data_IF_225494968735
#
_entry.id   IF_225494968735
#
_cell.length_a   1.000
_cell.length_b   1.000
_cell.length_c   1.000
_cell.angle_alpha   90.00
_cell.angle_beta   90.00
_cell.angle_gamma   90.00
#
_symmetry.space_group_name_H-M   'P 1'
#
loop_
_entity.id
_entity.type
_entity.pdbx_description
1 polymer ?
#
# COMPACT_ATOMS: atom_id res chain seq x y z
N UNK A 1 -44.57 -30.91 -6.45
CA UNK A 1 -45.66 -30.15 -5.28
C UNK A 1 -47.21 -30.74 -5.94
N UNK A 2 -48.18 -30.36 -6.05
CA UNK A 2 -49.66 -30.40 -6.71
C UNK A 2 -49.88 -28.97 -7.52
N UNK A 3 -49.70 -29.38 -8.37
CA UNK A 3 -50.02 -28.26 -9.42
C UNK A 3 -51.14 -27.76 -9.30
N UNK A 4 -51.08 -26.11 -8.89
CA UNK A 4 -52.38 -25.48 -8.75
C UNK A 4 -52.76 -24.79 -9.73
N UNK A 5 -54.33 -24.13 -10.25
CA UNK A 5 -54.34 -22.80 -10.90
C UNK A 5 -53.90 -21.79 -9.80
N UNK A 6 -53.42 -20.71 -10.83
CA UNK A 6 -53.50 -19.39 -10.94
C UNK A 6 -54.26 -18.93 -9.82
N UNK A 7 -55.85 -19.13 -9.90
CA UNK A 7 -56.66 -18.41 -9.26
C UNK A 7 -56.73 -19.03 -7.84
N UNK A 8 -56.44 -20.49 -7.69
CA UNK A 8 -55.99 -20.93 -6.43
C UNK A 8 -54.32 -20.35 -5.59
N UNK A 9 -53.65 -20.12 -6.50
CA UNK A 9 -52.40 -20.05 -5.96
C UNK A 9 -52.66 -18.24 -5.55
N UNK A 10 -53.22 -17.67 -6.34
CA UNK A 10 -53.50 -16.07 -5.78
C UNK A 10 -54.70 -15.95 -4.59
N UNK A 11 -55.32 -17.01 -4.69
CA UNK A 11 -56.16 -17.27 -3.12
C UNK A 11 -55.41 -17.20 -2.12
N UNK A 12 -54.37 -17.97 -2.34
CA UNK A 12 -53.55 -18.65 -1.52
C UNK A 12 -52.76 -17.55 -0.65
N UNK A 13 -52.03 -16.89 -1.68
CA UNK A 13 -50.98 -16.05 -1.10
C UNK A 13 -51.83 -14.51 -0.79
N UNK A 14 -53.32 -14.79 -0.83
CA UNK A 14 -53.99 -13.41 0.44
C UNK A 14 -53.87 -14.01 1.94
N UNK A 15 -53.21 -14.94 2.28
CA UNK A 15 -52.75 -15.12 3.60
C UNK A 15 -51.83 -14.45 4.32
N UNK A 16 -50.78 -13.91 3.30
CA UNK A 16 -49.51 -12.97 3.73
C UNK A 16 -49.82 -11.70 3.50
N UNK A 17 -49.13 -10.73 3.54
CA UNK A 17 -49.06 -9.66 3.34
C UNK A 17 -49.72 -9.23 1.80
N UNK A 18 -50.37 -7.88 1.90
CA UNK A 18 -50.56 -7.81 0.51
C UNK A 18 -50.10 -7.36 -0.47
N UNK A 19 -48.69 -6.95 -0.58
CA UNK A 19 -47.34 -6.67 -1.33
C UNK A 19 -47.26 -8.09 -2.18
N UNK A 20 -47.43 -9.04 -1.41
CA UNK A 20 -46.59 -10.07 -2.03
C UNK A 20 -47.86 -10.33 -3.06
N UNK A 21 -48.89 -10.10 -3.10
CA UNK A 21 -50.59 -11.01 -3.63
C UNK A 21 -50.40 -9.99 -5.01
N UNK A 22 -50.23 -8.63 -4.63
CA UNK A 22 -50.17 -7.26 -5.51
C UNK A 22 -48.96 -7.57 -6.27
N UNK A 23 -47.65 -7.88 -5.81
CA UNK A 23 -46.61 -7.91 -6.84
C UNK A 23 -46.40 -9.38 -7.84
N UNK A 24 -47.18 -10.59 -6.94
CA UNK A 24 -47.28 -11.76 -7.77
C UNK A 24 -48.27 -11.27 -8.95
N UNK A 25 -49.01 -10.70 -8.89
CA UNK A 25 -50.07 -10.45 -9.48
C UNK A 25 -49.52 -9.24 -11.13
N UNK A 26 -48.56 -8.00 -10.70
CA UNK A 26 -47.82 -7.60 -11.66
C UNK A 26 -46.85 -8.41 -12.43
N UNK A 27 -46.02 -9.15 -12.06
CA UNK A 27 -45.17 -10.15 -12.21
C UNK A 27 -45.64 -11.05 -13.45
N UNK A 28 -46.64 -11.75 -12.79
CA UNK A 28 -47.38 -12.72 -13.43
C UNK A 28 -47.85 -11.84 -15.07
N UNK A 29 -48.57 -10.78 -14.91
CA UNK A 29 -49.33 -10.07 -16.32
C UNK A 29 -48.30 -9.75 -17.04
N UNK A 30 -46.54 -9.71 -16.57
CA UNK A 30 -45.48 -9.31 -17.75
C UNK A 30 -45.73 -10.59 -18.47
N UNK A 31 -45.30 -11.86 -17.50
CA UNK A 31 -44.34 -13.01 -17.92
C UNK A 31 -45.15 -14.22 -18.44
N UNK A 32 -46.80 -13.86 -18.44
CA UNK A 32 -47.45 -14.65 -19.37
C UNK A 32 -47.56 -14.30 -21.25
N UNK A 33 -46.92 -13.52 -21.05
CA UNK A 33 -46.73 -12.56 -22.91
C UNK A 33 -45.50 -13.20 -23.28
N UNK A 34 -44.46 -13.81 -22.41
CA UNK A 34 -42.88 -13.87 -22.37
C UNK A 34 -43.24 -15.99 -22.14
N UNK A 35 -43.52 -16.72 -21.52
CA UNK A 35 -43.24 -17.50 -21.17
C UNK A 35 -44.37 -18.55 -21.81
N UNK A 36 -44.17 -19.77 -21.83
CA UNK A 36 -45.07 -20.98 -22.07
C UNK A 36 -45.82 -20.75 -21.21
N UNK A 37 -46.98 -21.93 -21.29
CA UNK A 37 -47.67 -21.93 -19.79
C UNK A 37 -47.22 -22.98 -19.06
N UNK A 38 -46.56 -23.70 -19.17
CA UNK A 38 -46.15 -24.84 -18.65
C UNK A 38 -44.97 -24.29 -17.29
N UNK A 39 -43.96 -23.25 -18.13
CA UNK A 39 -42.88 -22.89 -17.36
C UNK A 39 -43.52 -21.64 -16.61
N UNK A 40 -44.65 -20.79 -16.71
CA UNK A 40 -45.32 -19.99 -15.88
C UNK A 40 -46.11 -20.99 -14.77
N UNK A 41 -46.53 -21.85 -15.12
CA UNK A 41 -47.58 -22.91 -14.03
C UNK A 41 -46.07 -22.66 -12.98
N UNK A 42 -44.72 -23.22 -13.50
CA UNK A 42 -43.87 -23.82 -12.34
C UNK A 42 -43.30 -22.97 -11.63
N UNK A 43 -43.04 -21.50 -12.47
CA UNK A 43 -42.81 -20.35 -11.60
C UNK A 43 -43.87 -19.98 -10.52
N UNK A 44 -44.89 -20.03 -10.77
CA UNK A 44 -46.32 -19.81 -9.75
C UNK A 44 -46.20 -20.56 -8.93
N UNK A 45 -46.15 -22.13 -8.88
CA UNK A 45 -45.84 -23.09 -7.98
C UNK A 45 -44.40 -23.17 -7.62
N UNK A 46 -43.62 -22.85 -7.54
CA UNK A 46 -41.87 -22.33 -6.96
C UNK A 46 -42.49 -21.11 -5.96
N UNK A 47 -43.12 -19.85 -6.59
CA UNK A 47 -43.32 -18.69 -5.79
C UNK A 47 -44.43 -18.79 -4.58
N UNK A 48 -45.06 -19.58 -4.27
CA UNK A 48 -46.30 -20.36 -3.41
C UNK A 48 -45.26 -21.22 -2.82
N UNK A 49 -44.63 -22.00 -3.26
CA UNK A 49 -43.43 -22.83 -2.47
C UNK A 49 -42.43 -22.34 -1.19
N UNK A 50 -42.38 -20.83 -1.80
CA UNK A 50 -41.27 -20.42 -1.17
C UNK A 50 -41.95 -18.98 -0.36
N UNK A 51 -43.04 -19.19 -0.46
CA UNK A 51 -44.48 -18.62 0.90
C UNK A 51 -44.85 -19.52 1.68
N UNK A 52 -44.91 -20.81 1.49
CA UNK A 52 -45.01 -21.55 2.67
C UNK A 52 -44.15 -22.54 3.22
N UNK A 53 -42.89 -22.61 3.00
CA UNK A 53 -41.49 -23.26 3.51
C UNK A 53 -41.66 -22.63 5.02
N UNK A 54 -41.81 -21.70 5.42
CA UNK A 54 -41.45 -21.07 6.93
C UNK A 54 -42.29 -19.93 7.21
N UNK A 55 -42.57 -19.39 8.44
CA UNK A 55 -43.53 -18.31 9.43
C UNK A 55 -42.62 -16.98 7.77
N UNK A 56 -41.85 -17.07 8.20
CA UNK A 56 -41.21 -15.73 7.49
C UNK A 56 -40.57 -15.90 6.01
N UNK A 57 -40.62 -16.66 5.16
CA UNK A 57 -40.31 -17.24 3.82
C UNK A 57 -41.33 -16.53 2.72
N UNK A 58 -42.21 -15.74 3.24
CA UNK A 58 -43.12 -15.10 2.49
C UNK A 58 -42.47 -13.73 2.31
N UNK A 59 -41.06 -13.09 2.95
CA UNK A 59 -40.72 -12.24 2.28
C UNK A 59 -39.17 -12.75 0.80
N UNK A 60 -39.17 -14.16 0.79
CA UNK A 60 -38.28 -14.80 -0.33
C UNK A 60 -39.42 -14.77 -1.40
N UNK A 61 -40.63 -14.89 -1.27
CA UNK A 61 -41.66 -14.92 -2.27
C UNK A 61 -41.82 -13.60 -3.10
N UNK A 62 -41.98 -12.69 -1.95
CA UNK A 62 -41.89 -10.92 -2.47
C UNK A 62 -40.71 -10.95 -3.48
N UNK A 63 -39.44 -10.19 -2.66
CA UNK A 63 -38.43 -10.86 -3.63
C UNK A 63 -38.16 -11.52 -4.72
N UNK A 64 -38.38 -12.47 -4.94
CA UNK A 64 -38.99 -13.34 -6.39
C UNK A 64 -39.92 -13.03 -7.01
N UNK A 65 -41.04 -13.01 -6.78
CA UNK A 65 -41.75 -12.28 -7.45
C UNK A 65 -41.26 -10.71 -8.23
N UNK A 66 -40.71 -10.02 -7.48
CA UNK A 66 -40.23 -8.64 -7.98
C UNK A 66 -39.14 -8.33 -8.99
N UNK A 67 -38.57 -9.71 -9.03
CA UNK A 67 -37.14 -9.43 -9.83
C UNK A 67 -37.72 -10.42 -10.99
N UNK A 68 -38.44 -11.67 -11.32
CA UNK A 68 -39.28 -12.35 -12.11
C UNK A 68 -38.76 -12.25 -12.79
N UNK A 69 -39.45 -11.18 -13.90
CA UNK A 69 -40.23 -9.91 -14.53
C UNK A 69 -38.65 -9.81 -15.34
N UNK A 70 -37.72 -8.85 -15.07
CA UNK A 70 -36.41 -8.84 -15.00
C UNK A 70 -35.31 -9.38 -15.31
N UNK A 71 -35.08 -10.62 -14.09
CA UNK A 71 -34.70 -11.62 -14.80
C UNK A 71 -34.98 -12.61 -15.99
N UNK A 72 -36.32 -13.16 -16.16
CA UNK A 72 -36.35 -13.44 -17.57
C UNK A 72 -35.94 -12.73 -19.02
N UNK A 73 -36.33 -11.62 -18.45
CA UNK A 73 -35.38 -11.04 -20.00
C UNK A 73 -33.76 -11.13 -20.60
N UNK A 74 -32.59 -12.23 -19.43
CA UNK A 74 -31.62 -12.37 -19.12
C UNK A 74 -31.54 -14.16 -19.46
N UNK A 75 -32.79 -14.58 -19.31
CA UNK A 75 -32.15 -16.05 -19.23
C UNK A 75 -33.41 -16.76 -19.97
N UNK A 76 -33.00 -17.83 -21.11
CA UNK A 76 -33.61 -18.90 -21.78
C UNK A 76 -34.87 -19.38 -20.53
N UNK A 77 -35.91 -19.85 -21.66
CA UNK A 77 -36.91 -20.68 -20.20
C UNK A 77 -36.72 -21.59 -19.30
N UNK A 78 -35.32 -22.67 -19.74
CA UNK A 78 -35.07 -23.55 -19.14
C UNK A 78 -34.09 -23.02 -18.18
N UNK A 79 -33.06 -22.39 -18.23
CA UNK A 79 -32.63 -21.80 -16.96
C UNK A 79 -33.10 -20.90 -16.22
N UNK A 80 -34.54 -19.83 -16.56
CA UNK A 80 -35.24 -19.47 -15.90
C UNK A 80 -35.74 -20.24 -14.51
N UNK A 81 -36.18 -21.53 -14.52
CA UNK A 81 -36.46 -22.39 -13.95
C UNK A 81 -35.63 -22.94 -12.92
N UNK A 82 -34.28 -23.00 -13.46
CA UNK A 82 -33.00 -23.47 -12.25
C UNK A 82 -32.66 -22.25 -11.48
N UNK A 83 -32.86 -21.01 -12.01
CA UNK A 83 -33.07 -20.11 -10.78
C UNK A 83 -33.62 -20.02 -10.23
N UNK A 84 -35.15 -19.97 -10.79
CA UNK A 84 -36.39 -20.39 -9.62
C UNK A 84 -36.04 -21.43 -8.80
N UNK A 85 -35.84 -22.91 -9.05
CA UNK A 85 -35.43 -23.73 -7.76
C UNK A 85 -34.38 -23.48 -7.21
N UNK A 86 -33.20 -23.26 -7.91
CA UNK A 86 -32.65 -23.02 -6.57
C UNK A 86 -32.43 -21.79 -6.05
N UNK A 87 -33.32 -20.71 -6.03
CA UNK A 87 -34.11 -20.26 -4.65
C UNK A 87 -34.78 -20.69 -4.29
N UNK A 88 -35.64 -21.71 -4.19
CA UNK A 88 -36.64 -22.88 -3.42
C UNK A 88 -35.47 -23.50 -2.31
N UNK A 89 -34.20 -23.72 -3.19
CA UNK A 89 -33.21 -24.29 -2.30
C UNK A 89 -32.64 -24.08 -1.03
N UNK A 90 -32.45 -22.67 -1.29
CA UNK A 90 -31.82 -21.78 -0.84
C UNK A 90 -32.50 -21.43 0.18
N UNK A 91 -33.96 -21.07 -0.03
CA UNK A 91 -34.65 -20.50 1.38
C UNK A 91 -34.50 -21.64 2.32
N UNK A 92 -34.62 -23.36 2.06
CA UNK A 92 -34.67 -24.10 2.99
C UNK A 92 -33.57 -24.27 3.87
N UNK A 93 -32.61 -23.22 3.57
CA UNK A 93 -31.35 -23.39 4.03
C UNK A 93 -31.19 -21.81 5.13
N UNK A 94 -31.93 -21.07 4.33
CA UNK A 94 -31.69 -19.73 5.24
C UNK A 94 -32.98 -18.62 4.14
N UNK A 95 -33.43 -18.18 4.68
CA UNK A 95 -34.31 -17.14 4.27
C UNK A 95 -33.74 -15.71 3.75
N UNK A 96 -32.50 -15.42 4.78
CA UNK A 96 -31.89 -14.57 4.51
C UNK A 96 -30.98 -14.97 2.95
N UNK A 97 -30.40 -15.76 3.18
CA UNK A 97 -29.54 -15.96 1.88
C UNK A 97 -30.24 -16.24 0.42
N UNK A 98 -31.32 -16.47 0.50
CA UNK A 98 -32.61 -16.50 -0.76
C UNK A 98 -33.06 -15.19 -1.72
N UNK A 99 -33.06 -14.48 -0.20
CA UNK A 99 -33.49 -12.77 -0.46
C UNK A 99 -32.79 -12.45 -1.38
N UNK A 100 -31.14 -12.23 -0.84
CA UNK A 100 -30.03 -11.90 -1.18
C UNK A 100 -29.77 -12.71 -2.40
N UNK A 101 -29.89 -13.50 -2.74
CA UNK A 101 -29.88 -14.16 -3.92
C UNK A 101 -30.81 -13.98 -5.22
N UNK A 102 -32.22 -13.56 -4.79
CA UNK A 102 -33.25 -13.00 -5.50
C UNK A 102 -32.88 -11.54 -5.74
N UNK A 103 -32.56 -10.68 -5.04
CA UNK A 103 -31.89 -9.40 -5.31
C UNK A 103 -31.17 -8.84 -5.74
N UNK A 104 -30.19 -9.78 -5.52
CA UNK A 104 -29.02 -9.67 -6.30
C UNK A 104 -28.96 -10.01 -7.91
N UNK A 105 -29.92 -10.84 -8.41
CA UNK A 105 -29.73 -11.62 -9.22
C UNK A 105 -30.52 -11.01 -10.51
N UNK A 106 -31.06 -9.66 -10.65
CA UNK A 106 -31.20 -8.99 -11.85
C UNK A 106 -30.01 -8.17 -12.25
N UNK A 107 -28.96 -7.76 -11.40
CA UNK A 107 -28.32 -7.07 -12.38
C UNK A 107 -26.80 -8.07 -12.62
N UNK A 108 -26.85 -9.26 -11.37
CA UNK A 108 -25.86 -10.40 -11.98
C UNK A 108 -26.05 -11.11 -13.24
N UNK A 109 -27.08 -11.26 -13.51
CA UNK A 109 -27.76 -11.51 -14.99
C UNK A 109 -27.15 -10.71 -16.39
N UNK A 110 -27.25 -9.69 -15.74
CA UNK A 110 -26.88 -8.56 -17.32
C UNK A 110 -25.32 -9.19 -17.77
N UNK A 111 -24.42 -9.60 -16.79
CA UNK A 111 -22.74 -9.91 -16.77
C UNK A 111 -22.47 -11.17 -16.83
N UNK A 112 -23.17 -12.38 -15.87
CA UNK A 112 -23.25 -13.89 -15.65
C UNK A 112 -23.98 -14.24 -17.69
N UNK A 113 -23.15 -15.14 -17.70
CA UNK A 113 -23.40 -15.97 -19.05
C UNK A 113 -24.70 -17.12 -18.17
N UNK A 114 -26.09 -17.51 -19.12
CA UNK A 114 -26.83 -18.08 -18.13
C UNK A 114 -26.35 -19.61 -18.05
N UNK A 115 -25.84 -20.42 -18.43
CA UNK A 115 -24.68 -21.40 -18.12
C UNK A 115 -24.08 -21.62 -17.13
N UNK A 116 -23.36 -20.33 -16.57
CA UNK A 116 -23.32 -20.31 -15.39
C UNK A 116 -24.10 -20.39 -14.13
N UNK A 117 -25.26 -20.07 -14.10
CA UNK A 117 -26.14 -19.97 -12.92
C UNK A 117 -26.09 -20.85 -11.94
N UNK A 118 -26.23 -22.04 -12.08
CA UNK A 118 -26.08 -23.28 -11.25
C UNK A 118 -24.81 -23.41 -10.72
N UNK A 119 -23.40 -22.73 -11.80
CA UNK A 119 -22.25 -23.03 -10.69
C UNK A 119 -21.86 -22.17 -10.15
N UNK A 120 -22.40 -20.49 -10.46
CA UNK A 120 -22.19 -19.43 -9.48
C UNK A 120 -23.17 -19.89 -8.17
N UNK A 121 -24.65 -20.39 -8.31
CA UNK A 121 -25.52 -20.60 -7.18
C UNK A 121 -24.90 -21.57 -6.28
N UNK A 122 -24.33 -22.69 -6.90
CA UNK A 122 -23.62 -23.96 -6.09
C UNK A 122 -21.92 -23.01 -5.23
N UNK A 123 -21.76 -22.29 -5.85
CA UNK A 123 -20.19 -22.08 -5.46
C UNK A 123 -20.48 -20.90 -4.08
N UNK A 124 -21.69 -20.34 -4.03
CA UNK A 124 -21.61 -18.94 -2.92
C UNK A 124 -22.16 -19.64 -2.19
N UNK A 125 -23.13 -20.76 -2.34
CA UNK A 125 -24.18 -21.68 -1.28
C UNK A 125 -23.17 -22.85 -0.77
N UNK A 126 -21.56 -22.48 -1.22
CA UNK A 126 -20.48 -24.18 -0.42
C UNK A 126 -20.33 -23.10 1.16
N UNK A 127 -20.53 -21.52 1.00
CA UNK A 127 -19.81 -20.45 2.19
C UNK A 127 -20.74 -20.99 3.33
N UNK A 128 -22.04 -21.56 3.06
CA UNK A 128 -23.08 -22.07 4.06
C UNK A 128 -22.94 -22.36 5.07
N UNK A 129 -22.42 -22.87 6.29
CA UNK A 129 -22.09 -24.22 7.02
C UNK A 129 -22.82 -23.94 8.19
N UNK A 130 -24.42 -23.34 7.96
CA UNK A 130 -25.69 -23.29 9.35
C UNK A 130 -24.95 -22.21 10.27
N UNK A 131 -24.23 -21.23 10.12
CA UNK A 131 -24.11 -20.88 11.33
C UNK A 131 -24.55 -19.19 10.88
N UNK A 132 -24.69 -18.24 12.11
CA UNK A 132 -25.01 -16.70 11.37
C UNK A 132 -24.20 -15.98 10.83
N UNK A 133 -22.62 -16.37 11.18
CA UNK A 133 -21.50 -16.13 10.43
C UNK A 133 -21.74 -16.17 8.96
N UNK A 134 -21.87 -17.43 8.75
CA UNK A 134 -21.63 -18.08 7.36
C UNK A 134 -22.89 -17.52 6.87
N UNK A 135 -24.16 -17.41 7.05
CA UNK A 135 -25.09 -16.77 6.68
C UNK A 135 -24.96 -15.47 6.25
N UNK A 136 -23.99 -14.76 6.85
CA UNK A 136 -24.37 -13.21 6.84
C UNK A 136 -23.18 -13.30 5.60
N UNK A 137 -22.05 -13.85 5.40
CA UNK A 137 -20.98 -14.03 4.43
C UNK A 137 -21.53 -13.91 3.42
N UNK A 138 -22.24 -15.33 3.25
CA UNK A 138 -23.12 -15.93 2.14
C UNK A 138 -24.05 -14.63 1.37
N UNK A 139 -24.59 -13.65 2.20
CA UNK A 139 -25.37 -13.14 1.70
C UNK A 139 -24.70 -11.56 0.98
N UNK A 140 -23.41 -11.49 2.02
CA UNK A 140 -22.19 -10.21 1.10
C UNK A 140 -22.17 -10.83 -0.27
N UNK A 141 -21.64 -12.00 -0.51
CA UNK A 141 -21.44 -12.76 -1.84
C UNK A 141 -22.39 -12.51 -2.75
N UNK A 142 -23.21 -12.72 -2.57
CA UNK A 142 -24.54 -12.52 -3.79
C UNK A 142 -24.51 -11.39 -3.96
N UNK A 143 -24.65 -10.50 -2.61
CA UNK A 143 -24.87 -9.16 -3.02
C UNK A 143 -23.67 -7.83 -3.69
N UNK A 144 -22.79 -8.77 -3.51
CA UNK A 144 -21.55 -8.26 -4.45
C UNK A 144 -21.30 -8.63 -5.55
N UNK A 145 -21.54 -9.58 -5.93
CA UNK A 145 -21.23 -10.28 -7.10
C UNK A 145 -22.03 -9.25 -8.34
N UNK A 146 -22.62 -9.08 -8.34
CA UNK A 146 -23.03 -8.08 -9.79
C UNK A 146 -21.80 -6.63 -9.77
N UNK A 147 -21.20 -5.88 -8.32
CA UNK A 147 -20.39 -4.80 -8.66
C UNK A 147 -19.03 -5.67 -9.01
N UNK A 148 -18.51 -7.08 -8.74
CA UNK A 148 -17.56 -7.66 -9.03
C UNK A 148 -17.44 -8.03 -10.52
N UNK A 149 -18.61 -8.97 -10.69
CA UNK A 149 -18.16 -9.24 -12.08
C UNK A 149 -18.50 -8.17 -13.23
N UNK A 150 -18.90 -6.87 -12.87
CA UNK A 150 -18.16 -5.23 -13.74
C UNK A 150 -16.87 -5.24 -13.98
N UNK A 151 -16.10 -5.87 -13.11
CA UNK A 151 -14.66 -5.52 -13.16
C UNK A 151 -14.07 -7.24 -13.94
N UNK A 152 -14.20 -7.98 -13.03
CA UNK A 152 -13.21 -9.35 -13.17
C UNK A 152 -14.13 -10.48 -14.13
N UNK A 153 -13.64 -11.34 -14.79
CA UNK A 153 -14.16 -12.54 -14.81
C UNK A 153 -14.65 -13.52 -14.38
N UNK A 154 -15.61 -14.42 -14.88
CA UNK A 154 -16.20 -15.15 -14.04
C UNK A 154 -15.25 -16.32 -13.44
N UNK A 155 -14.15 -16.77 -14.40
CA UNK A 155 -13.46 -17.49 -13.90
C UNK A 155 -12.58 -17.23 -12.57
N UNK A 156 -12.12 -15.55 -12.66
CA UNK A 156 -11.55 -15.06 -11.61
C UNK A 156 -12.31 -14.82 -10.85
N UNK A 157 -13.80 -14.41 -10.67
CA UNK A 157 -14.75 -14.68 -9.68
C UNK A 157 -14.87 -15.95 -8.47
N UNK A 158 -14.40 -17.20 -9.99
CA UNK A 158 -14.74 -18.45 -9.33
C UNK A 158 -13.35 -18.68 -8.25
N UNK A 159 -12.41 -18.27 -8.37
CA UNK A 159 -10.98 -18.34 -7.40
C UNK A 159 -11.22 -17.55 -6.43
N UNK A 160 -11.65 -16.10 -6.88
CA UNK A 160 -12.16 -15.13 -5.59
C UNK A 160 -13.16 -15.98 -4.40
N UNK A 161 -14.17 -16.93 -4.97
CA UNK A 161 -14.68 -17.48 -3.85
C UNK A 161 -14.31 -18.93 -3.42
N UNK A 162 -13.47 -19.69 -4.04
CA UNK A 162 -12.45 -20.52 -3.78
C UNK A 162 -11.79 -20.10 -2.12
N UNK A 163 -11.12 -18.72 -2.74
CA UNK A 163 -9.74 -18.30 -1.75
C UNK A 163 -11.03 -17.56 -0.53
N UNK A 164 -11.85 -17.13 -0.74
CA UNK A 164 -13.12 -16.49 0.32
C UNK A 164 -13.56 -17.78 1.49
N UNK A 165 -13.82 -18.99 0.79
CA UNK A 165 -14.22 -20.35 1.01
C UNK A 165 -12.91 -20.71 2.03
N UNK A 166 -12.09 -20.63 1.68
CA UNK A 166 -10.76 -21.24 2.43
C UNK A 166 -10.17 -20.14 3.38
N UNK A 167 -10.35 -18.79 3.38
CA UNK A 167 -10.16 -18.20 4.50
C UNK A 167 -11.34 -18.64 5.54
N UNK A 168 -12.96 -18.42 4.90
CA UNK A 168 -13.47 -18.38 6.06
C UNK A 168 -13.76 -19.79 6.88
N UNK A 169 -12.85 -20.75 6.58
CA UNK A 169 -12.32 -22.35 7.24
C UNK A 169 -11.63 -21.19 8.45
N UNK A 170 -10.92 -20.19 8.55
CA UNK A 170 -10.35 -19.75 9.97
C UNK A 170 -10.64 -18.50 10.22
N UNK A 171 -11.67 -17.68 9.74
CA UNK A 171 -12.20 -16.81 10.11
C UNK A 171 -13.16 -16.09 9.47
N UNK A 172 -14.77 -16.12 9.65
CA UNK A 172 -15.53 -15.27 8.71
C UNK A 172 -15.45 -13.94 8.64
N UNK A 173 -14.85 -12.95 9.80
CA UNK A 173 -14.95 -12.04 9.95
C UNK A 173 -13.65 -11.33 9.08
N UNK A 174 -12.86 -12.08 9.28
CA UNK A 174 -11.48 -11.82 7.91
C UNK A 174 -11.68 -11.83 6.36
N UNK A 175 -12.82 -13.22 6.28
CA UNK A 175 -13.21 -13.54 4.78
C UNK A 175 -13.61 -12.09 4.73
N UNK A 176 -15.05 -12.07 5.79
CA UNK A 176 -16.08 -10.69 5.10
C UNK A 176 -15.26 -9.34 4.34
N UNK A 177 -14.29 -9.19 5.62
CA UNK A 177 -13.56 -7.49 5.58
C UNK A 177 -12.67 -8.03 3.95
N UNK A 178 -12.25 -9.49 3.96
CA UNK A 178 -11.29 -9.31 2.46
C UNK A 178 -12.00 -9.43 1.38
N UNK A 179 -13.33 -9.66 1.15
CA UNK A 179 -14.42 -9.60 0.22
C UNK A 179 -14.57 -8.34 -0.11
N UNK A 180 -15.08 -7.30 0.92
CA UNK A 180 -15.28 -5.99 0.81
C UNK A 180 -13.72 -5.24 0.21
N UNK A 181 -12.90 -5.50 0.76
CA UNK A 181 -11.42 -4.74 0.42
C UNK A 181 -11.38 -5.48 -1.42
N UNK A 182 -11.42 -6.94 -1.62
CA UNK A 182 -11.30 -7.04 -2.44
C UNK A 182 -11.96 -6.63 -3.75
N UNK A 183 -13.40 -6.07 -3.41
CA UNK A 183 -13.92 -5.66 -4.52
C UNK A 183 -13.90 -4.03 -4.85
N UNK A 184 -12.76 -3.41 -3.34
CA UNK A 184 -12.42 -2.12 -3.75
C UNK A 184 -10.99 -1.98 -4.41
N UNK A 185 -10.59 -3.03 -4.24
CA UNK A 185 -9.32 -3.17 -5.60
C UNK A 185 -9.17 -3.63 -6.90
N UNK A 186 -10.48 -4.31 -6.65
CA UNK A 186 -10.72 -4.70 -8.40
C UNK A 186 -11.79 -3.47 -9.22
N UNK A 187 -12.48 -2.44 -8.42
CA UNK A 187 -12.87 -1.21 -9.10
C UNK A 187 -11.98 -0.33 -9.39
N UNK A 188 -10.88 -0.39 -9.32
CA UNK A 188 -10.21 0.41 -9.84
C UNK A 188 -9.07 -0.33 -11.18
N UNK A 189 -9.57 -1.51 -11.51
CA UNK A 189 -9.06 -1.95 -12.46
C UNK A 189 -7.54 -2.17 -12.29
N UNK A 190 -7.63 -3.00 -10.84
CA UNK A 190 -6.19 -3.33 -10.62
C UNK A 190 -5.41 -4.70 -11.62
N UNK A 191 -4.61 -4.34 -12.19
CA UNK A 191 -3.73 -5.06 -12.98
C UNK A 191 -3.63 -6.95 -13.31
N UNK A 192 -3.35 -7.19 -11.55
CA UNK A 192 -2.55 -8.55 -11.43
C UNK A 192 -3.31 -9.43 -11.19
N UNK A 193 -5.26 -9.45 -11.06
CA UNK A 193 -5.88 -10.14 -10.06
C UNK A 193 -5.79 -11.40 -10.49
N UNK A 194 -5.48 -12.00 -11.18
CA UNK A 194 -5.08 -13.35 -10.81
C UNK A 194 -4.16 -13.86 -10.13
N UNK A 195 -2.67 -12.90 -10.34
CA UNK A 195 -1.63 -13.15 -9.41
C UNK A 195 -2.06 -12.94 -7.90
N UNK A 196 -2.74 -12.07 -7.79
CA UNK A 196 -2.94 -11.71 -6.28
C UNK A 196 -4.18 -12.83 -5.89
N UNK A 197 -5.30 -13.31 -6.54
CA UNK A 197 -5.74 -14.39 -6.18
C UNK A 197 -4.78 -15.50 -5.63
N UNK A 198 -4.30 -15.85 -6.58
CA UNK A 198 -3.43 -17.20 -6.67
C UNK A 198 -2.49 -16.88 -5.27
N UNK A 199 -1.66 -15.59 -5.35
CA UNK A 199 -1.01 -15.48 -3.68
C UNK A 199 -1.97 -15.49 -2.77
N UNK A 200 -3.27 -15.24 -2.77
CA UNK A 200 -4.22 -14.99 -1.43
C UNK A 200 -4.07 -16.75 -1.14
N UNK A 201 -4.72 -17.58 -2.18
CA UNK A 201 -5.22 -18.84 -1.52
C UNK A 201 -3.75 -19.56 -1.02
N UNK A 202 -2.68 -19.08 -1.47
CA UNK A 202 -1.22 -19.78 -1.13
C UNK A 202 -0.56 -19.00 0.04
N UNK A 203 -1.20 -17.86 0.61
CA UNK A 203 -0.95 -17.35 1.95
C UNK A 203 -1.78 -17.96 2.56
N UNK A 204 -3.07 -18.08 2.73
CA UNK A 204 -4.31 -18.67 3.56
C UNK A 204 -3.93 -20.31 3.98
N UNK A 205 -2.92 -20.72 3.06
CA UNK A 205 -2.69 -22.04 3.34
C UNK A 205 -1.68 -22.14 4.60
N UNK A 206 -0.86 -21.17 4.25
CA UNK A 206 0.45 -20.77 5.20
C UNK A 206 0.78 -19.94 6.29
N UNK A 207 0.19 -19.01 6.11
CA UNK A 207 -0.04 -18.50 7.22
C UNK A 207 -0.95 -16.67 7.45
N UNK A 208 -2.34 -17.85 6.97
CA UNK A 208 -3.81 -16.69 6.95
C UNK A 208 -3.87 -15.61 7.05
N UNK A 209 -3.05 -15.08 8.59
CA UNK A 209 -2.89 -14.04 9.76
C UNK A 209 -2.46 -12.75 8.56
N UNK A 210 -1.27 -13.69 7.45
CA UNK A 210 -0.85 -12.10 6.86
C UNK A 210 -1.49 -11.45 6.04
N UNK A 211 -2.62 -12.22 5.41
CA UNK A 211 -4.07 -12.05 4.25
C UNK A 211 -4.12 -10.51 4.65
N UNK A 212 -4.50 -10.49 5.72
CA UNK A 212 -5.22 -8.99 5.84
C UNK A 212 -4.54 -7.78 5.74
N UNK A 213 -3.34 -8.04 6.55
CA UNK A 213 -2.21 -6.88 6.74
C UNK A 213 -1.77 -6.53 4.95
N UNK A 214 -1.74 -7.83 4.02
CA UNK A 214 -1.31 -7.57 2.73
C UNK A 214 -2.29 -7.05 1.96
N UNK A 215 -3.41 -7.48 1.96
CA UNK A 215 -4.74 -6.97 1.48
C UNK A 215 -4.57 -5.15 1.52
N UNK A 216 -4.36 -4.34 2.99
CA UNK A 216 -4.48 -3.12 3.46
C UNK A 216 -3.70 -2.88 2.57
N UNK A 217 -2.43 -3.39 2.51
CA UNK A 217 -0.86 -2.17 2.07
C UNK A 217 -1.16 -2.29 0.46
N UNK A 218 -1.71 -3.44 -0.46
CA UNK A 218 -2.33 -3.44 -1.70
C UNK A 218 -3.31 -2.36 -1.77
N UNK A 219 -4.76 -2.00 -1.12
CA UNK A 219 -5.43 -1.38 -0.96
C UNK A 219 -4.79 0.25 -1.06
N UNK A 220 -3.93 0.81 0.12
CA UNK A 220 -3.58 1.91 0.76
C UNK A 220 -3.09 2.56 -0.13
N UNK A 221 -1.96 1.74 -0.27
CA UNK A 221 -0.60 1.82 -0.88
C UNK A 221 -0.28 1.30 -2.85
N UNK A 222 0.06 0.06 -2.77
CA UNK A 222 0.35 -0.33 -3.92
C UNK A 222 -0.58 -0.35 -5.52
N UNK A 223 -2.04 0.02 -5.29
CA UNK A 223 -2.79 0.12 -6.05
C UNK A 223 -2.38 2.06 -6.85
N UNK A 224 -2.15 2.51 -6.33
CA UNK A 224 -1.71 3.83 -6.78
C UNK A 224 -0.25 4.06 -7.46
N UNK A 225 0.60 2.63 -7.59
CA UNK A 225 1.54 2.75 -8.33
C UNK A 225 1.10 2.71 -10.03
N UNK A 226 2.34 2.65 -10.50
CA UNK A 226 1.95 2.35 -12.01
C UNK A 226 1.84 0.90 -12.46
N UNK A 227 1.46 0.47 -13.35
CA UNK A 227 0.97 -0.81 -13.44
C UNK A 227 2.17 -2.09 -13.69
N UNK A 228 3.17 -1.04 -14.26
CA UNK A 228 4.90 -1.76 -14.59
C UNK A 228 5.34 -2.09 -13.08
N UNK A 229 5.09 -1.30 -12.34
CA UNK A 229 6.07 -1.43 -10.97
C UNK A 229 5.26 -2.86 -10.22
N UNK A 230 3.47 -2.75 -9.96
CA UNK A 230 2.58 -3.29 -9.78
C UNK A 230 3.67 -4.93 -10.05
N UNK A 231 3.28 -5.11 -11.58
CA UNK A 231 3.22 -6.22 -12.06
C UNK A 231 4.93 -6.59 -11.48
N UNK A 232 6.12 -6.19 -11.02
CA UNK A 232 6.93 -6.19 -10.68
C UNK A 232 7.53 -6.51 -9.52
N UNK A 233 6.08 -6.09 -8.59
CA UNK A 233 6.46 -6.54 -7.09
C UNK A 233 5.46 -7.74 -6.83
N UNK A 234 4.94 -8.15 -7.85
CA UNK A 234 3.92 -9.52 -7.75
C UNK A 234 4.44 -10.40 -8.12
N UNK A 235 5.48 -10.26 -9.47
CA UNK A 235 6.41 -11.36 -9.61
C UNK A 235 7.58 -11.95 -8.37
N UNK A 236 7.93 -10.69 -8.21
CA UNK A 236 8.92 -10.96 -6.88
C UNK A 236 8.53 -11.63 -5.38
N UNK A 237 7.10 -11.36 -5.12
CA UNK A 237 6.39 -11.93 -4.19
C UNK A 237 6.48 -13.03 -4.71
N UNK A 238 6.19 -13.72 -5.72
CA UNK A 238 6.12 -15.27 -5.83
C UNK A 238 6.91 -15.84 -5.87
N UNK A 239 8.23 -15.05 -6.41
CA UNK A 239 9.91 -15.78 -6.06
C UNK A 239 9.74 -16.09 -4.73
N UNK A 240 9.61 -14.82 -3.59
CA UNK A 240 9.62 -15.53 -2.51
C UNK A 240 8.91 -15.98 -1.33
N UNK A 241 7.79 -16.34 -2.21
CA UNK A 241 6.44 -16.93 -1.42
C UNK A 241 7.36 -18.25 -1.47
N UNK A 242 7.26 -18.70 -0.23
CA UNK A 242 7.26 -20.56 0.14
C UNK A 242 8.94 -20.34 0.82
N UNK A 243 9.94 -19.21 1.24
CA UNK A 243 10.50 -19.51 1.66
C UNK A 243 10.58 -18.68 3.31
N UNK A 244 11.52 -19.32 4.13
CA UNK A 244 11.17 -19.65 5.83
C UNK A 244 11.25 -18.17 6.26
N UNK A 245 10.39 -17.49 6.89
CA UNK A 245 10.48 -16.21 7.67
C UNK A 245 9.90 -15.26 6.79
N UNK A 246 9.76 -15.35 5.32
CA UNK A 246 9.33 -14.22 4.77
C UNK A 246 7.90 -13.89 4.92
N UNK A 247 6.86 -12.78 5.30
CA UNK A 247 5.44 -12.52 5.55
C UNK A 247 5.56 -11.74 3.99
N UNK A 248 4.62 -12.11 2.99
CA UNK A 248 4.69 -11.15 1.83
C UNK A 248 4.02 -9.32 2.17
N UNK A 249 3.08 -9.66 3.61
CA UNK A 249 3.24 -8.02 4.01
C UNK A 249 3.93 -7.27 4.41
N UNK A 250 5.07 -8.19 4.96
CA UNK A 250 6.62 -6.99 5.35
C UNK A 250 7.05 -6.91 4.34
N UNK A 251 7.22 -7.51 3.38
CA UNK A 251 7.64 -7.43 1.69
C UNK A 251 6.93 -6.23 1.31
N UNK A 252 5.91 -6.60 1.24
CA UNK A 252 5.04 -5.25 0.64
C UNK A 252 5.47 -3.67 1.19
N UNK A 253 5.51 -4.15 2.37
CA UNK A 253 5.67 -2.91 3.68
C UNK A 253 6.77 -2.03 3.24
N UNK A 254 7.83 -3.47 3.48
CA UNK A 254 9.34 -2.88 3.38
C UNK A 254 9.61 -2.00 1.80
N UNK A 255 9.13 -2.39 0.49
CA UNK A 255 8.80 -1.99 -0.40
C UNK A 255 8.66 -0.74 -0.75
N UNK A 256 7.38 -0.25 0.14
CA UNK A 256 6.73 0.71 0.01
C UNK A 256 7.02 1.77 0.57
N UNK A 257 7.82 1.56 1.95
CA UNK A 257 8.63 2.57 2.45
C UNK A 257 10.01 2.79 1.71
N UNK A 258 10.63 1.74 1.40
CA UNK A 258 11.73 2.23 0.42
C UNK A 258 11.80 3.19 -0.82
N UNK A 259 10.10 3.02 -1.27
CA UNK A 259 10.02 3.90 -2.61
C UNK A 259 9.37 5.05 -2.07
N UNK A 260 9.22 5.44 -0.72
CA UNK A 260 9.18 6.82 0.24
C UNK A 260 10.05 7.66 -0.02
N UNK A 261 11.59 6.94 0.01
CA UNK A 261 12.52 7.34 0.63
C UNK A 261 13.11 7.82 -0.52
N UNK A 262 12.71 7.42 -2.11
CA UNK A 262 13.70 7.93 -3.64
C UNK A 262 12.58 8.89 -4.17
N UNK A 263 12.92 9.60 -5.23
CA UNK A 263 12.27 10.58 -5.92
C UNK A 263 11.36 9.27 -6.89
N UNK A 264 10.60 10.08 -7.47
CA UNK A 264 9.48 9.40 -8.09
C UNK A 264 10.20 8.44 -9.58
N UNK A 265 11.13 9.75 -10.40
CA UNK A 265 11.77 8.65 -11.33
C UNK A 265 12.64 7.96 -10.95
N UNK A 266 13.26 7.51 -9.53
CA UNK A 266 14.25 6.41 -9.18
C UNK A 266 13.37 5.63 -8.93
N UNK A 267 12.47 5.48 -8.85
CA UNK A 267 11.45 4.34 -8.17
C UNK A 267 11.71 3.13 -9.50
N UNK A 268 11.64 3.19 -10.40
CA UNK A 268 11.66 2.10 -11.45
C UNK A 268 13.26 1.51 -11.23
N UNK A 269 14.17 2.44 -11.04
CA UNK A 269 15.72 1.99 -10.54
C UNK A 269 15.55 0.97 -9.57
N UNK A 270 15.54 1.70 -8.41
CA UNK A 270 15.46 1.06 -7.18
C UNK A 270 14.33 -0.42 -7.05
N UNK A 271 13.23 -0.92 -7.50
CA UNK A 271 12.18 -1.70 -7.82
C UNK A 271 13.04 -2.89 -8.81
N UNK A 272 14.03 -2.47 -9.57
CA UNK A 272 15.10 -3.25 -10.67
C UNK A 272 16.35 -3.79 -9.83
N UNK A 273 16.79 -2.91 -8.76
CA UNK A 273 17.98 -3.44 -8.22
C UNK A 273 17.61 -4.53 -7.51
N UNK A 274 15.61 -3.93 -6.38
CA UNK A 274 14.99 -5.12 -5.50
C UNK A 274 14.74 -6.75 -5.90
N UNK A 275 14.24 -6.43 -7.44
CA UNK A 275 14.30 -7.62 -8.45
C UNK A 275 15.63 -8.54 -8.52
N UNK A 276 16.78 -7.44 -8.99
CA UNK A 276 18.04 -8.58 -9.21
C UNK A 276 18.77 -9.44 -8.01
N UNK A 277 18.32 -8.64 -6.57
CA UNK A 277 18.19 -9.38 -5.13
C UNK A 277 17.29 -10.06 -5.62
N UNK A 278 16.03 -10.44 -5.76
CA UNK A 278 15.33 -11.62 -5.15
C UNK A 278 15.18 -12.73 -5.95
N UNK A 279 16.21 -12.30 -7.74
CA UNK A 279 16.65 -13.30 -8.56
C UNK A 279 17.52 -14.26 -8.58
N UNK A 280 18.90 -13.24 -7.73
CA UNK A 280 20.18 -13.99 -7.64
C UNK A 280 20.26 -14.55 -6.15
N UNK A 281 20.02 -13.97 -4.99
CA UNK A 281 20.30 -14.44 -3.54
C UNK A 281 18.69 -13.74 -3.11
N UNK A 282 17.91 -14.49 -3.06
CA UNK A 282 16.39 -14.25 -2.55
C UNK A 282 16.10 -14.15 -0.93
N UNK A 283 17.17 -14.98 -0.65
CA UNK A 283 16.96 -15.57 1.06
C UNK A 283 17.51 -14.02 1.72
N UNK A 284 17.88 -13.50 0.91
CA UNK A 284 18.95 -11.90 2.25
C UNK A 284 18.01 -10.64 1.66
N UNK A 285 17.17 -10.62 1.12
CA UNK A 285 16.39 -9.90 0.12
C UNK A 285 16.00 -8.91 1.39
N UNK A 286 14.83 -9.70 2.31
CA UNK A 286 14.84 -8.42 3.37
C UNK A 286 15.75 -7.82 4.09
N UNK A 287 16.87 -8.47 4.35
CA UNK A 287 18.01 -7.79 4.82
C UNK A 287 18.46 -6.88 3.84
N UNK A 288 18.77 -7.00 2.30
CA UNK A 288 18.92 -6.06 1.93
C UNK A 288 17.76 -4.72 1.90
N UNK A 289 16.52 -5.51 1.62
CA UNK A 289 15.18 -4.02 2.04
C UNK A 289 15.36 -2.87 3.47
N UNK A 290 16.49 -3.53 4.33
CA UNK A 290 16.28 -2.66 5.48
C UNK A 290 17.75 -2.16 5.47
N UNK A 291 18.48 -2.47 4.53
CA UNK A 291 19.69 -1.70 4.77
C UNK A 291 19.59 -0.24 4.05
N UNK A 292 18.68 -0.07 2.80
CA UNK A 292 18.62 0.39 2.04
C UNK A 292 18.57 2.21 2.71
N UNK A 293 17.74 2.48 3.60
CA UNK A 293 17.62 3.42 4.58
C UNK A 293 19.14 4.10 4.97
N UNK A 294 19.56 3.24 5.18
CA UNK A 294 21.31 3.54 5.77
C UNK A 294 22.05 4.05 4.88
N UNK A 295 21.82 2.92 3.65
CA UNK A 295 22.57 3.08 2.47
C UNK A 295 22.38 4.33 1.73
N UNK A 296 21.37 4.82 1.78
CA UNK A 296 20.98 6.15 0.87
C UNK A 296 21.03 7.61 1.30
N UNK A 297 21.75 7.67 3.23
CA UNK A 297 22.44 8.38 3.80
C UNK A 297 23.36 8.85 2.68
N UNK A 298 24.24 7.86 2.34
CA UNK A 298 25.86 7.69 2.04
C UNK A 298 25.95 7.68 0.77
N UNK A 299 25.31 6.64 -0.01
CA UNK A 299 25.37 6.66 -1.31
C UNK A 299 24.21 6.53 -2.42
N UNK A 300 24.96 7.54 -3.73
CA UNK A 300 23.40 7.50 -4.69
C UNK A 300 22.99 6.72 -5.27
N UNK A 301 22.48 6.23 -5.99
CA UNK A 301 21.82 5.06 -6.57
C UNK A 301 22.52 4.01 -7.51
N UNK A 302 23.76 4.70 -8.09
CA UNK A 302 24.80 4.29 -8.89
C UNK A 302 26.20 3.40 -7.86
N UNK A 303 25.71 4.23 -6.67
CA UNK A 303 26.99 3.51 -5.80
C UNK A 303 26.21 2.39 -4.86
N UNK A 304 25.04 2.43 -4.43
CA UNK A 304 24.53 1.38 -4.18
C UNK A 304 23.68 0.26 -4.97
N UNK A 305 23.89 0.47 -6.32
CA UNK A 305 24.09 -1.01 -7.06
C UNK A 305 25.00 -1.55 -7.33
N UNK A 306 26.50 -0.80 -7.21
CA UNK A 306 27.52 -1.27 -7.09
C UNK A 306 27.73 -2.25 -6.04
N UNK A 307 27.52 -1.49 -4.70
CA UNK A 307 27.27 -2.41 -3.33
C UNK A 307 26.80 -3.57 -3.08
N UNK A 308 25.41 -3.81 -3.44
CA UNK A 308 24.77 -4.38 -4.39
C UNK A 308 24.93 -5.67 -4.91
N UNK A 309 25.68 -5.22 -5.63
CA UNK A 309 25.94 -6.11 -6.67
C UNK A 309 27.25 -7.01 -6.52
N UNK A 310 28.03 -6.33 -5.61
CA UNK A 310 29.17 -7.00 -4.63
C UNK A 310 28.52 -8.37 -3.84
N UNK A 311 27.47 -7.53 -2.96
CA UNK A 311 26.76 -8.51 -2.11
C UNK A 311 26.81 -9.43 -2.61
N UNK A 312 25.64 -9.94 -4.07
CA UNK A 312 25.09 -10.48 -4.69
C UNK A 312 26.51 -12.15 -5.15
N UNK A 313 27.79 -11.01 -5.25
CA UNK A 313 29.13 -12.20 -5.82
C UNK A 313 28.87 -12.72 -4.70
N UNK A 314 29.33 -12.09 -3.25
CA UNK A 314 29.33 -12.62 -1.79
C UNK A 314 28.14 -14.01 -1.96
N UNK A 315 27.13 -13.73 -2.06
CA UNK A 315 25.80 -14.68 -1.80
C UNK A 315 26.25 -15.86 -2.86
N UNK A 316 26.31 -15.79 -3.92
CA UNK A 316 26.69 -16.70 -5.06
C UNK A 316 27.75 -17.66 -4.98
N UNK A 317 29.35 -16.99 -4.27
CA UNK A 317 30.51 -17.47 -4.11
C UNK A 317 30.41 -18.46 -3.03
N UNK A 318 29.43 -18.73 -2.39
CA UNK A 318 28.92 -19.45 -0.87
C UNK A 318 27.55 -20.64 -1.21
N UNK A 319 28.57 -21.70 -1.66
CA UNK A 319 27.11 -22.70 -2.20
C UNK A 319 26.93 -23.08 -0.64
N UNK A 320 27.39 -23.34 0.14
CA UNK A 320 26.97 -24.08 1.53
C UNK A 320 26.79 -23.15 2.97
N UNK A 321 27.10 -22.03 2.93
CA UNK A 321 26.66 -21.02 3.78
C UNK A 321 26.54 -19.56 3.68
N UNK A 322 24.96 -19.43 3.75
CA UNK A 322 24.15 -18.42 3.64
C UNK A 322 24.83 -17.03 4.33
N UNK A 323 25.22 -17.50 5.61
CA UNK A 323 25.79 -16.34 6.87
C UNK A 323 27.10 -15.30 6.21
N UNK A 324 27.46 -15.18 5.62
CA UNK A 324 28.37 -14.40 5.17
C UNK A 324 27.76 -13.25 4.51
N UNK A 325 27.10 -13.56 3.03
CA UNK A 325 25.92 -12.79 2.54
C UNK A 325 24.97 -12.30 3.48
N UNK A 326 24.66 -12.75 4.45
CA UNK A 326 23.50 -12.58 5.36
C UNK A 326 23.80 -11.15 6.55
N UNK A 327 25.57 -11.45 6.77
CA UNK A 327 25.85 -10.26 7.23
C UNK A 327 26.48 -9.08 6.48
N UNK A 328 26.82 -9.55 5.28
CA UNK A 328 26.87 -8.50 4.47
C UNK A 328 25.89 -7.52 4.34
N UNK A 329 24.45 -7.78 3.67
CA UNK A 329 23.30 -7.02 3.84
C UNK A 329 22.83 -6.96 4.78
N UNK A 330 23.30 -7.14 6.22
CA UNK A 330 22.93 -6.61 7.27
C UNK A 330 23.62 -5.38 7.96
N UNK A 331 24.86 -5.05 6.82
CA UNK A 331 25.78 -3.93 7.30
C UNK A 331 26.55 -5.00 8.70
N UNK A 332 26.98 -6.15 8.78
CA UNK A 332 27.40 -6.33 10.06
C UNK A 332 29.00 -6.55 9.67
N UNK A 333 29.17 -6.89 8.48
CA UNK A 333 30.58 -7.69 7.85
C UNK A 333 31.49 -6.66 7.90
N UNK A 334 32.37 -6.85 7.92
CA UNK A 334 33.84 -5.66 7.77
C UNK A 334 34.06 -5.16 6.58
N UNK A 335 33.66 -6.30 5.28
CA UNK A 335 33.48 -6.26 4.32
C UNK A 335 32.35 -5.08 3.78
N UNK A 336 31.46 -5.03 3.93
CA UNK A 336 30.65 -4.32 3.72
C UNK A 336 30.91 -2.52 3.99
N UNK A 337 31.27 -2.62 5.17
CA UNK A 337 31.65 -1.32 5.89
C UNK A 337 32.86 -0.80 4.77
N UNK A 338 33.84 -1.44 4.47
CA UNK A 338 34.90 -1.44 4.17
C UNK A 338 34.20 -0.90 2.56
N UNK A 339 33.52 -1.71 1.85
CA UNK A 339 33.03 -1.22 0.45
C UNK A 339 32.27 -0.02 0.39
N UNK A 340 31.44 0.30 1.61
CA UNK A 340 30.93 1.71 1.23
C UNK A 340 32.00 2.58 1.38
N UNK A 341 32.69 2.74 2.23
CA UNK A 341 33.85 3.81 2.27
C UNK A 341 34.64 4.25 1.29
N UNK A 342 34.57 2.74 0.49
CA UNK A 342 35.56 2.79 -1.15
C UNK A 342 34.80 3.57 -2.16
N UNK A 343 33.71 3.66 -2.02
CA UNK A 343 32.62 3.69 -2.92
C UNK A 343 31.88 4.83 -2.99
N UNK A 344 31.67 5.07 -1.86
CA UNK A 344 30.85 6.77 -1.45
C UNK A 344 32.06 7.88 -1.49
N UNK A 345 31.40 8.72 -2.05
CA UNK A 345 31.98 9.79 -2.08
C UNK A 345 31.49 11.06 -1.39
N UNK A 346 31.03 10.65 0.16
CA UNK A 346 30.61 11.49 1.33
C UNK A 346 32.09 11.25 1.95
N UNK A 347 32.09 12.47 2.53
CA UNK A 347 33.10 13.17 3.69
C UNK A 347 32.62 13.24 5.01
N UNK A 348 32.30 12.47 5.94
CA UNK A 348 32.18 12.55 7.32
C UNK A 348 33.14 13.25 8.13
N UNK A 349 32.39 14.11 8.95
CA UNK A 349 33.33 15.56 9.74
C UNK A 349 33.73 14.47 10.60
N UNK A 350 33.31 13.45 11.40
CA UNK A 350 33.78 13.13 11.99
C UNK A 350 35.73 12.48 11.62
N UNK A 351 35.77 12.41 10.50
CA UNK A 351 36.92 11.55 10.32
C UNK A 351 38.29 12.29 9.60
N UNK A 352 37.62 13.76 9.51
CA UNK A 352 38.32 14.71 8.79
C UNK A 352 38.68 16.21 9.95
N UNK A 353 37.84 15.75 11.20
CA UNK A 353 37.54 16.84 11.90
C UNK A 353 38.18 17.12 12.64
N UNK A 354 39.71 16.73 12.80
CA UNK A 354 41.02 17.06 13.38
C UNK A 354 41.83 18.22 11.95
N UNK A 355 41.41 17.42 11.05
CA UNK A 355 42.09 18.39 9.91
C UNK A 355 41.75 19.14 9.43
N UNK A 356 40.50 19.45 9.86
CA UNK A 356 39.30 21.05 9.20
C UNK A 356 39.90 21.75 10.72
N UNK A 357 40.40 20.97 12.07
CA UNK A 357 40.63 22.05 13.11
C UNK A 357 42.00 22.28 12.73
N UNK A 358 43.15 21.60 12.42
CA UNK A 358 44.49 22.34 12.24
C UNK A 358 44.00 23.11 11.00
N UNK A 359 43.43 22.69 9.77
CA UNK A 359 43.69 23.79 8.58
C UNK A 359 42.95 25.26 9.27
N UNK A 360 42.10 25.37 10.15
CA UNK A 360 41.71 26.63 10.37
C UNK A 360 42.63 27.20 11.27
N UNK A 361 42.67 27.13 12.18
CA UNK A 361 44.05 27.25 13.34
C UNK A 361 45.31 27.53 12.15
N UNK A 362 45.62 26.90 10.91
CA UNK A 362 46.58 26.87 9.77
C UNK A 362 46.45 28.22 9.46
N UNK A 363 44.93 29.31 9.23
CA UNK A 363 44.87 30.33 8.59
C UNK A 363 44.66 31.18 9.58
N UNK A 364 43.77 31.18 10.44
CA UNK A 364 43.28 31.69 11.43
C UNK A 364 45.15 32.76 12.37
N UNK A 365 45.61 31.66 12.77
CA UNK A 365 46.88 31.34 13.55
C UNK A 365 45.73 31.32 15.42
N UNK A 366 44.72 31.38 15.42
CA UNK A 366 43.94 31.18 16.80
C UNK A 366 43.40 29.82 16.68
N UNK A 367 43.70 29.28 17.94
CA UNK A 367 42.73 27.68 17.91
C UNK A 367 41.63 27.96 18.09
N UNK A 368 41.21 27.34 17.22
CA UNK A 368 39.73 27.01 16.43
C UNK A 368 39.37 25.35 16.82
N UNK A 369 38.23 25.49 17.40
CA UNK A 369 37.27 24.21 17.49
C UNK A 369 37.05 23.93 16.68
N UNK A 370 36.63 22.98 16.48
CA UNK A 370 35.61 22.57 15.10
C UNK A 370 34.68 21.12 15.51
N UNK A 371 33.31 21.29 15.49
CA UNK A 371 32.15 20.56 16.07
C UNK A 371 31.16 20.35 14.56
N UNK A 372 29.95 19.41 14.88
CA UNK A 372 29.31 19.10 14.18
C UNK A 372 27.82 19.97 14.40
N UNK A 373 27.43 20.67 13.26
CA UNK A 373 26.02 21.79 13.27
C UNK A 373 25.33 21.02 14.28
N UNK A 374 24.74 19.84 14.42
CA UNK A 374 23.65 19.16 14.79
C UNK A 374 24.09 18.98 16.10
N UNK A 375 25.26 19.94 16.99
CA UNK A 375 25.34 20.11 18.22
C UNK A 375 24.81 21.51 18.70
N UNK A 376 24.42 22.23 17.84
CA UNK A 376 23.63 23.31 18.29
C UNK A 376 22.45 23.39 18.56
N UNK A 377 21.68 22.55 18.39
CA UNK A 377 20.61 22.56 18.48
C UNK A 377 19.86 22.00 19.84
N UNK A 378 21.39 20.91 20.39
CA UNK A 378 21.39 20.56 21.78
C UNK A 378 21.51 21.80 22.74
N UNK A 379 21.97 22.55 22.34
CA UNK A 379 22.26 24.16 23.00
C UNK A 379 21.19 25.58 22.62
N UNK A 380 20.28 25.13 21.98
CA UNK A 380 19.44 26.50 21.80
C UNK A 380 19.86 27.42 21.68
N UNK A 381 20.83 27.66 21.01
CA UNK A 381 21.55 28.96 20.57
C UNK A 381 20.37 28.77 19.06
N UNK A 382 19.74 30.26 18.41
CA UNK A 382 19.14 30.62 17.49
C UNK A 382 18.31 29.34 16.53
N UNK A 383 17.26 30.23 15.74
CA UNK A 383 16.77 29.22 14.34
C UNK A 383 17.67 28.81 13.32
N UNK A 384 18.81 27.96 13.56
CA UNK A 384 19.72 27.52 12.30
C UNK A 384 19.09 26.21 12.29
N UNK A 385 18.68 26.03 11.01
CA UNK A 385 18.68 24.54 10.33
C UNK A 385 19.96 23.56 10.51
N UNK A 386 20.10 22.53 10.70
CA UNK A 386 20.04 21.52 11.49
C UNK A 386 21.95 21.85 10.49
N UNK A 387 21.65 21.58 9.44
CA UNK A 387 22.95 21.16 8.42
C UNK A 387 23.49 22.81 7.74
N UNK A 388 23.41 23.55 8.31
CA UNK A 388 23.98 24.84 7.87
C UNK A 388 25.35 25.32 8.79
N UNK A 389 26.49 25.66 8.21
CA UNK A 389 27.67 26.10 8.63
C UNK A 389 27.29 27.21 9.86
N UNK A 390 28.05 27.23 10.74
CA UNK A 390 28.24 28.21 11.58
C UNK A 390 29.25 28.63 12.29
N UNK A 391 29.50 30.07 13.49
CA UNK A 391 30.44 29.87 13.91
C UNK A 391 30.00 30.60 15.53
N UNK A 392 30.19 30.05 16.43
CA UNK A 392 30.17 31.06 17.68
C UNK A 392 30.88 32.01 18.20
N UNK A 393 31.90 32.04 17.44
CA UNK A 393 32.94 33.07 17.83
C UNK A 393 34.57 32.52 18.49
N UNK A 394 34.39 31.06 18.20
CA UNK A 394 35.29 30.36 18.96
C UNK A 394 35.58 28.71 18.08
N UNK A 395 34.14 27.74 17.84
CA UNK A 395 33.83 27.14 17.35
C UNK A 395 33.17 27.36 15.65
N UNK A 396 33.87 26.15 14.89
CA UNK A 396 32.89 26.62 13.72
C UNK A 396 32.61 25.14 14.06
N UNK A 397 30.97 25.21 13.12
CA UNK A 397 29.76 24.07 13.03
C UNK A 397 29.50 23.79 11.51
N UNK A 398 30.42 22.41 11.50
CA UNK A 398 29.87 21.96 10.47
C UNK A 398 28.78 21.21 9.97
N UNK A 399 28.58 20.83 9.03
CA UNK A 399 27.72 19.54 8.84
C UNK A 399 28.18 18.19 8.96
N UNK A 400 27.64 17.16 9.21
CA UNK A 400 28.12 16.24 9.99
C UNK A 400 28.68 15.33 8.46
N UNK A 401 27.49 15.16 7.67
CA UNK A 401 28.41 14.57 6.54
C UNK A 401 28.33 15.72 4.60
N UNK A 402 29.23 15.40 4.14
CA UNK A 402 28.79 16.23 3.05
C UNK A 402 28.90 15.21 2.14
N UNK A 403 27.98 15.15 0.81
CA UNK A 403 27.62 14.16 -0.47
C UNK A 403 27.03 14.98 -1.56
N UNK A 404 27.49 16.67 -1.45
CA UNK A 404 27.49 17.25 -2.62
C UNK A 404 27.65 16.81 -4.32
N UNK A 405 29.10 16.31 -4.04
CA UNK A 405 29.35 15.97 -5.56
C UNK A 405 29.91 14.36 -5.75
N UNK A 406 30.40 13.84 -6.65
CA UNK A 406 30.07 13.00 -7.15
C UNK A 406 31.23 12.24 -6.76
N UNK A 407 32.64 13.42 -6.27
CA UNK A 407 33.77 13.23 -6.32
C UNK A 407 34.41 13.42 -4.72
N UNK A 408 34.69 12.47 -4.16
CA UNK A 408 35.19 12.59 -2.84
C UNK A 408 36.15 13.45 -2.09
N UNK A 409 37.20 14.31 -3.15
CA UNK A 409 37.85 15.26 -2.83
C UNK A 409 37.33 16.16 -2.99
N UNK A 410 36.13 16.68 -3.90
CA UNK A 410 35.45 17.66 -4.04
C UNK A 410 34.28 17.66 -2.94
N UNK A 411 33.75 16.89 -2.39
CA UNK A 411 33.20 16.49 -0.74
C UNK A 411 33.88 16.95 0.11
N UNK A 412 35.10 17.03 0.04
CA UNK A 412 36.61 17.20 0.97
C UNK A 412 36.32 18.94 0.73
N UNK A 413 36.94 19.42 -0.24
CA UNK A 413 37.20 20.73 -0.91
C UNK A 413 35.60 21.82 -0.28
N UNK A 414 35.03 20.83 -0.73
CA UNK A 414 33.36 21.43 -0.32
C UNK A 414 33.59 22.07 1.66
N UNK A 415 34.41 21.13 2.43
CA UNK A 415 34.05 21.60 3.43
C UNK A 415 35.45 22.32 3.99
N UNK A 416 36.50 22.61 3.35
CA UNK A 416 37.41 23.67 3.42
C UNK A 416 36.66 24.97 3.14
N UNK A 417 36.22 24.98 1.88
CA UNK A 417 35.20 26.42 1.26
C UNK A 417 34.52 26.91 2.27
N UNK A 418 33.70 26.02 2.78
CA UNK A 418 32.70 26.40 4.04
C UNK A 418 33.14 26.78 5.43
N UNK A 419 34.19 25.78 5.44
CA UNK A 419 35.42 26.34 6.81
C UNK A 419 35.67 27.47 6.64
N UNK A 420 36.66 27.60 5.91
CA UNK A 420 37.35 29.39 5.51
C UNK A 420 36.46 30.45 5.71
N UNK A 421 35.19 30.19 4.78
CA UNK A 421 33.98 31.18 5.24
C UNK A 421 33.84 31.49 6.33
N UNK A 422 33.60 30.52 7.21
CA UNK A 422 33.23 30.62 9.10
C UNK A 422 34.90 31.17 10.00
N UNK A 423 35.82 30.82 9.14
CA UNK A 423 37.08 31.10 9.64
C UNK A 423 37.09 32.39 9.53
N UNK A 424 36.87 32.99 8.39
CA UNK A 424 36.60 34.50 7.92
C UNK A 424 36.12 35.72 8.77
N UNK A 425 34.80 34.82 9.53
CA UNK A 425 34.03 35.85 10.66
C UNK A 425 34.85 35.63 11.80
N UNK A 426 35.71 35.19 12.49
CA UNK A 426 36.53 34.76 13.31
C UNK A 426 37.54 35.60 13.17
N UNK A 427 38.31 35.64 11.81
CA UNK A 427 39.61 36.71 11.55
C UNK A 427 39.19 38.23 11.41
N UNK A 428 38.21 38.59 10.64
CA UNK A 428 37.53 39.39 10.20
C UNK A 428 36.90 40.54 12.11
N UNK A 429 36.75 39.41 13.17
CA UNK A 429 36.21 40.15 14.20
C UNK A 429 34.84 40.46 13.87
N UNK A 430 34.14 39.59 13.64
CA UNK A 430 32.62 39.77 12.95
C UNK A 430 32.13 39.62 14.28
N UNK A 431 31.95 39.18 15.40
CA UNK A 431 32.37 38.58 16.94
C UNK A 431 32.57 39.70 18.10
N UNK A 432 33.60 40.12 17.60
CA UNK A 432 34.06 41.14 18.26
C UNK A 432 33.46 42.40 17.95
N UNK A 433 32.31 42.74 17.29
CA UNK A 433 32.27 43.99 16.42
C UNK A 433 30.99 44.37 17.80
N UNK A 434 31.71 46.17 18.12
CA UNK A 434 30.23 46.61 19.35
C UNK A 434 29.31 47.29 18.47
N UNK A 435 28.51 47.39 18.32
CA UNK A 435 27.84 48.54 17.71
C UNK A 435 27.59 50.32 18.42
N UNK A 436 27.99 50.25 19.59
CA UNK A 436 28.16 51.07 20.41
C UNK A 436 29.45 52.52 20.25
N UNK A 437 30.55 51.60 19.56
CA UNK A 437 31.89 51.83 19.51
C UNK A 437 31.66 52.77 18.01
N UNK A 438 31.83 53.96 18.03
CA UNK A 438 31.28 54.94 16.95
C UNK A 438 32.98 55.04 16.21
N UNK A 439 32.93 54.39 14.79
CA UNK A 439 33.36 54.04 13.82
C UNK A 439 34.84 55.76 13.62
N UNK A 440 35.99 55.28 13.86
CA UNK A 440 37.37 56.85 13.57
C UNK A 440 37.54 57.17 12.62
N UNK A 441 37.12 56.60 11.22
CA UNK A 441 37.25 57.00 10.01
C UNK A 441 35.69 57.37 9.67
N UNK A 442 36.01 58.26 8.27
CA UNK A 442 34.42 58.63 7.71
C UNK A 442 34.04 57.96 6.67
N UNK A 443 35.11 57.10 6.28
CA UNK A 443 34.59 55.90 5.31
C UNK A 443 33.61 54.55 6.42
N UNK A 444 33.98 54.67 6.68
CA UNK A 444 33.75 53.11 7.59
C UNK A 444 32.64 54.09 8.49
N UNK A 445 32.32 55.29 8.87
CA UNK A 445 30.90 56.20 8.75
C UNK A 445 30.16 56.31 7.99
N UNK A 446 30.56 56.19 6.55
CA UNK A 446 29.24 55.98 5.68
C UNK A 446 28.76 54.68 5.69
N UNK A 447 29.65 53.55 5.53
CA UNK A 447 28.91 52.23 5.18
C UNK A 447 28.16 52.04 6.41
N UNK A 448 28.77 51.89 7.63
CA UNK A 448 27.89 51.84 9.02
C UNK A 448 26.66 52.68 8.59
N UNK A 449 26.15 53.62 7.91
CA UNK A 449 24.72 54.99 7.91
C UNK A 449 24.11 54.06 6.46
N UNK A 450 24.71 53.53 5.59
CA UNK A 450 24.43 52.60 4.98
C UNK A 450 23.96 51.57 4.86
N UNK A 451 24.59 50.84 5.56
CA UNK A 451 24.47 49.59 6.17
C UNK A 451 22.63 50.12 7.36
N UNK A 452 22.63 50.86 7.95
CA UNK A 452 21.95 51.27 8.87
C UNK A 452 20.14 51.57 7.96
N UNK A 453 20.68 52.02 6.92
CA UNK A 453 19.35 52.68 5.23
C UNK A 453 19.10 51.79 4.74
N UNK A 454 19.59 50.83 4.30
CA UNK A 454 19.14 49.82 3.26
C UNK A 454 18.65 48.27 4.02
N UNK A 455 19.43 48.30 5.31
CA UNK A 455 18.69 46.88 6.24
C UNK A 455 17.34 47.07 6.92
N UNK A 456 16.96 48.66 7.23
CA UNK A 456 15.71 49.30 7.96
C UNK A 456 15.83 48.01 9.15
N UNK A 457 16.95 47.72 9.43
CA UNK A 457 16.98 46.96 10.81
C UNK A 457 17.87 48.05 12.00
N UNK A 458 17.36 47.86 13.04
CA UNK A 458 18.01 48.00 14.20
C UNK A 458 19.08 47.12 14.66
N UNK A 459 20.53 47.84 14.16
CA UNK A 459 21.58 47.20 14.00
C UNK A 459 21.77 46.32 15.69
N UNK A 460 21.85 45.36 15.64
CA UNK A 460 22.09 44.65 17.03
C UNK A 460 22.75 44.73 17.89
N UNK A 461 21.66 45.08 19.09
CA UNK A 461 22.59 45.66 20.37
C UNK A 461 23.86 44.93 20.84
N UNK A 462 24.33 43.81 20.59
CA UNK A 462 25.20 42.54 21.02
C UNK A 462 25.66 41.74 19.87
N UNK A 463 26.81 41.08 19.89
CA UNK A 463 27.34 40.26 19.34
C UNK A 463 26.63 39.12 18.91
N UNK A 464 25.34 38.39 20.14
CA UNK A 464 24.90 37.22 20.01
C UNK A 464 23.55 37.59 19.04
N UNK A 465 23.10 38.63 18.80
CA UNK A 465 22.35 39.30 18.01
C UNK A 465 22.64 38.92 16.06
N UNK A 466 24.24 39.35 16.03
CA UNK A 466 24.59 39.10 14.67
C UNK A 466 24.56 37.35 14.23
N UNK A 467 24.70 37.09 14.86
CA UNK A 467 24.26 35.12 14.73
C UNK A 467 22.97 35.24 14.03
N UNK A 468 22.08 35.79 14.15
CA UNK A 468 20.13 35.89 13.43
C UNK A 468 20.65 36.11 11.84
N UNK A 469 21.74 37.69 11.51
CA UNK A 469 21.74 37.77 10.14
C UNK A 469 22.99 37.34 9.20
N UNK A 470 23.79 36.64 9.82
CA UNK A 470 24.40 35.36 9.17
C UNK A 470 24.12 34.87 8.55
#
# INVERSE_FOLDING_TARGET
MPNFDHIKIKRLLKAYPKEVSETYTYSRAILENKLPEEILSNWENVGLGLAQENTHSWECALSFFKVSAEVQQHLPSGQFLGWCDSGLKLTRKSTKISISFFDSSPKTMTRLRPRYIEDWVSRVESLYKGTWKSTILTCNVFESTPTILETISFDQYCKLIEFIESLSNRSYDIASEILETSTKIFSVNFPEIDDLLQLSISITEQEWRDVKPTYEIILNQIVKLPNANIKLIFEMSKRLFGLSGIHISNFFSMIMKTLALVNKDDRDEILHMIQHVVNNAPYVTMDFLKSIPTLLETLDLNQLDQWKNNGIRVALDQDTNPTPATQFFKLESKMAKDLIDKISSSVELNRIKEIMRLYCTGLSGDDVSVANSSNLSEKNIGWTQSDLPTSDGKTIYLPNVVNKYQIKDQNFDYYKVIATHQEALLEFGTFKYDPKIKPKNKKSLKIHHRLKKELNVDLPRNSNQLLVIS
#
